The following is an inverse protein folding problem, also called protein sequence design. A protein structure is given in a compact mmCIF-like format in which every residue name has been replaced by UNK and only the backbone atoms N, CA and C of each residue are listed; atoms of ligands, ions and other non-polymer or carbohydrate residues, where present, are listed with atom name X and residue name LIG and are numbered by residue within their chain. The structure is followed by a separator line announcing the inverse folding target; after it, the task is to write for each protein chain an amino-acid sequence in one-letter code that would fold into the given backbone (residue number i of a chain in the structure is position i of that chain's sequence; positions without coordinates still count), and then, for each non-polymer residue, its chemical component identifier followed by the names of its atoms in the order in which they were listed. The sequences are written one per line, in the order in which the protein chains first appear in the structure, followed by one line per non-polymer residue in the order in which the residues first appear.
data_IF_645247346704
#
_entry.id   IF_645247346704
#
_cell.length_a   1.000
_cell.length_b   1.000
_cell.length_c   1.000
_cell.angle_alpha   90.00
_cell.angle_beta   90.00
_cell.angle_gamma   90.00
#
_symmetry.space_group_name_H-M   'P 1'
#
loop_
_entity.id
_entity.type
_entity.pdbx_description
1 polymer ?
#
# COMPACT_ATOMS: atom_id res chain seq x y z
N UNK A 1 10.31 -9.50 17.67
CA UNK A 1 10.12 -8.16 16.77
C UNK A 1 11.24 -7.92 16.93
N UNK A 2 11.39 -6.28 16.15
CA UNK A 2 12.30 -5.12 16.80
C UNK A 2 10.98 -3.70 16.20
N UNK A 3 11.93 -3.14 17.15
CA UNK A 3 11.24 -1.59 16.69
C UNK A 3 12.61 -0.36 16.81
N UNK A 4 11.97 -0.03 16.29
CA UNK A 4 12.84 1.92 16.21
C UNK A 4 12.21 2.77 15.22
N UNK A 5 11.74 3.63 16.22
CA UNK A 5 10.99 5.02 16.01
C UNK A 5 12.28 5.78 16.28
N UNK A 6 11.82 7.22 14.98
CA UNK A 6 12.77 8.17 14.73
C UNK A 6 12.38 9.04 15.84
N UNK A 7 13.79 9.59 16.38
CA UNK A 7 13.49 10.17 17.54
C UNK A 7 12.71 11.67 17.63
N UNK A 8 12.45 11.77 16.17
CA UNK A 8 11.49 12.72 16.20
C UNK A 8 10.50 12.56 15.69
N UNK A 9 9.58 11.46 15.67
CA UNK A 9 8.34 10.83 15.66
C UNK A 9 7.53 11.11 17.26
N UNK A 10 6.47 12.08 17.42
CA UNK A 10 5.84 12.52 18.57
C UNK A 10 5.04 11.63 19.20
N UNK A 11 4.62 10.06 18.18
CA UNK A 11 3.28 10.05 18.24
C UNK A 11 1.90 11.07 18.35
N UNK A 12 2.25 12.20 18.46
CA UNK A 12 0.74 12.92 18.31
C UNK A 12 -0.11 13.53 17.48
N UNK A 13 -1.25 13.60 17.15
CA UNK A 13 -1.82 13.85 16.16
C UNK A 13 -1.58 15.31 15.85
N UNK A 14 -1.73 16.11 16.61
CA UNK A 14 -2.03 17.14 15.91
C UNK A 14 -0.68 17.71 15.45
N UNK A 15 0.68 17.06 16.00
CA UNK A 15 1.91 17.51 15.64
C UNK A 15 2.02 16.71 13.63
N UNK A 16 1.49 16.01 12.91
CA UNK A 16 1.24 15.67 11.82
C UNK A 16 -0.11 16.43 10.97
N UNK A 17 -0.60 17.49 12.09
CA UNK A 17 -1.75 17.70 11.24
C UNK A 17 -3.09 16.86 10.64
N UNK A 18 -3.49 16.05 11.91
CA UNK A 18 -4.35 15.03 11.54
C UNK A 18 -5.72 15.34 12.34
N UNK A 19 -6.78 15.44 12.05
CA UNK A 19 -7.94 15.83 12.63
C UNK A 19 -8.93 14.37 12.47
N UNK A 20 -9.22 13.61 13.35
CA UNK A 20 -10.47 12.84 13.59
C UNK A 20 -11.78 13.53 13.63
N UNK A 21 -12.02 14.72 13.80
CA UNK A 21 -13.17 15.20 13.88
C UNK A 21 -14.02 16.48 12.68
N UNK A 22 -12.62 16.11 11.68
CA UNK A 22 -12.83 17.13 10.58
C UNK A 22 -14.10 17.19 9.87
N UNK A 23 -15.28 17.77 9.61
CA UNK A 23 -16.25 18.28 8.95
C UNK A 23 -16.05 18.53 7.16
N UNK A 24 -14.63 19.60 7.26
CA UNK A 24 -14.71 20.15 6.02
C UNK A 24 -13.91 19.43 4.72
N UNK A 25 -14.39 19.80 3.72
CA UNK A 25 -13.59 19.23 2.55
C UNK A 25 -12.30 19.59 2.07
N UNK A 26 -11.22 18.80 2.21
CA UNK A 26 -9.96 19.21 2.33
C UNK A 26 -8.98 19.79 0.42
N UNK A 27 -10.52 19.12 -0.58
CA UNK A 27 -10.32 19.28 -1.93
C UNK A 27 -8.89 18.09 -2.95
N UNK A 28 -8.75 17.63 -1.80
CA UNK A 28 -7.28 16.42 -2.31
C UNK A 28 -8.34 15.03 -1.64
N UNK A 29 -8.90 14.51 -2.92
CA UNK A 29 -9.76 13.09 -3.38
C UNK A 29 -8.88 12.13 -3.27
N UNK A 30 -8.85 11.01 -2.35
CA UNK A 30 -8.54 10.09 -2.44
C UNK A 30 -9.70 9.48 -2.76
N UNK A 31 -9.42 8.34 -4.10
CA UNK A 31 -10.50 6.97 -4.02
C UNK A 31 -10.08 5.54 -3.58
N UNK A 32 -10.52 4.74 -2.75
CA UNK A 32 -10.78 3.59 -2.53
C UNK A 32 -11.29 2.39 -3.91
N UNK A 33 -10.30 2.07 -4.65
CA UNK A 33 -10.72 1.40 -5.47
C UNK A 33 -10.66 -0.24 -5.16
N UNK A 34 -12.16 -0.81 -5.37
CA UNK A 34 -12.52 -1.87 -4.97
C UNK A 34 -13.23 -2.57 -5.61
N UNK A 35 -13.17 -4.30 -5.65
CA UNK A 35 -13.83 -4.97 -6.37
C UNK A 35 -14.58 -5.96 -5.61
N UNK A 36 -15.64 -7.03 -5.63
CA UNK A 36 -16.51 -8.33 -5.67
C UNK A 36 -14.82 -9.13 -4.61
N UNK A 37 -15.04 -8.98 -3.00
CA UNK A 37 -14.45 -9.80 -2.40
C UNK A 37 -12.77 -8.92 -1.83
N UNK A 38 -13.63 -7.78 -2.06
CA UNK A 38 -11.85 -6.58 -1.12
C UNK A 38 -12.64 -6.79 0.27
N UNK A 39 -12.04 -6.73 1.07
CA UNK A 39 -12.15 -6.41 2.74
C UNK A 39 -11.28 -5.62 3.61
N UNK A 40 -10.46 -4.59 3.06
CA UNK A 40 -9.66 -3.74 4.06
C UNK A 40 -9.45 -2.63 3.75
N UNK A 41 -11.33 -2.32 2.69
CA UNK A 41 -11.27 -0.48 2.61
C UNK A 41 -11.79 0.14 3.66
N UNK A 42 -12.75 -0.41 4.62
CA UNK A 42 -13.08 0.29 5.95
C UNK A 42 -11.77 1.32 6.58
N UNK A 43 -11.00 0.67 7.13
CA UNK A 43 -10.17 1.02 7.64
C UNK A 43 -8.75 1.66 6.71
N UNK A 44 -8.77 1.79 5.65
CA UNK A 44 -8.08 2.09 4.38
C UNK A 44 -8.38 3.53 4.02
N UNK A 45 -10.07 3.48 4.25
CA UNK A 45 -11.44 4.74 4.34
C UNK A 45 -10.60 5.47 5.22
N UNK A 46 -10.73 5.18 6.72
CA UNK A 46 -10.03 5.92 7.83
C UNK A 46 -8.95 6.21 7.94
N UNK A 47 -8.11 6.18 7.55
CA UNK A 47 -6.76 6.46 7.35
C UNK A 47 -6.50 7.64 6.68
N UNK A 48 -6.64 6.88 5.37
CA UNK A 48 -6.94 8.00 4.48
C UNK A 48 -8.00 9.44 4.69
N UNK A 49 -8.89 9.04 5.40
CA UNK A 49 -9.79 10.22 6.30
C UNK A 49 -8.99 11.48 7.12
N UNK A 50 -8.42 10.25 7.96
CA UNK A 50 -7.54 11.01 9.45
C UNK A 50 -6.48 12.07 8.78
N UNK A 51 -6.19 11.54 7.37
CA UNK A 51 -4.98 11.99 6.74
C UNK A 51 -5.39 13.33 6.14
N UNK A 52 -6.65 13.54 6.26
CA UNK A 52 -7.33 15.09 5.77
C UNK A 52 -8.06 14.45 4.05
N UNK A 53 -7.58 13.40 3.66
CA UNK A 53 -8.34 13.21 1.91
C UNK A 53 -9.97 13.37 2.09
N UNK A 54 -10.64 13.57 1.19
CA UNK A 54 -12.38 13.71 0.70
C UNK A 54 -11.99 11.84 0.14
N UNK A 55 -12.11 11.42 1.04
CA UNK A 55 -12.27 9.78 0.58
C UNK A 55 -13.74 9.19 -0.15
N UNK A 56 -13.10 9.23 -1.37
CA UNK A 56 -14.47 8.81 -2.55
C UNK A 56 -14.49 6.32 -3.05
N UNK A 57 -15.31 6.24 -2.82
CA UNK A 57 -15.96 4.87 -2.72
C UNK A 57 -15.67 4.36 -4.14
N UNK A 58 -15.01 4.10 -5.45
CA UNK A 58 -15.14 3.40 -6.37
C UNK A 58 -15.07 1.72 -6.30
N UNK A 59 -16.52 1.80 -6.65
CA UNK A 59 -15.87 0.06 -7.39
C UNK A 59 -15.86 -0.49 -8.61
N UNK A 60 -15.33 -1.72 -8.94
CA UNK A 60 -14.91 -2.32 -10.35
C UNK A 60 -15.78 -1.41 -11.59
N UNK A 61 -17.35 -1.68 -10.53
CA UNK A 61 -18.49 -1.44 -12.07
C UNK A 61 -18.48 -0.19 -12.12
N UNK A 62 -18.34 1.05 -11.63
CA UNK A 62 -18.25 2.07 -11.82
C UNK A 62 -17.49 2.02 -12.60
N UNK A 63 -16.00 1.96 -12.67
CA UNK A 63 -14.76 2.32 -13.73
C UNK A 63 -14.91 1.28 -15.23
N UNK A 64 -16.00 0.00 -15.00
CA UNK A 64 -16.28 -0.27 -16.46
C UNK A 64 -17.29 -0.50 -17.02
N UNK A 65 -18.68 0.85 -16.35
CA UNK A 65 -19.12 1.36 -16.84
C UNK A 65 -19.16 2.90 -17.68
N UNK A 66 -17.98 3.14 -16.75
CA UNK A 66 -17.65 4.84 -17.07
C UNK A 66 -18.44 5.57 -16.10
N UNK A 67 -18.76 5.39 -14.73
CA UNK A 67 -19.55 6.49 -14.26
C UNK A 67 -18.40 6.92 -13.22
N UNK A 68 -17.14 6.68 -12.96
CA UNK A 68 -16.32 6.83 -12.80
C UNK A 68 -14.87 6.49 -13.69
N UNK A 69 -14.41 8.49 -13.86
CA UNK A 69 -12.85 8.43 -14.57
C UNK A 69 -11.69 8.72 -13.85
N UNK A 70 -11.91 8.66 -12.61
CA UNK A 70 -10.25 9.28 -11.87
C UNK A 70 -10.27 10.56 -12.06
N UNK A 71 -10.85 11.21 -12.91
CA UNK A 71 -10.01 12.65 -13.03
C UNK A 71 -9.87 13.81 -12.50
N UNK A 72 -11.02 13.41 -11.16
CA UNK A 72 -10.53 14.32 -10.01
C UNK A 72 -10.23 13.85 -8.78
N UNK A 73 -9.61 12.92 -8.82
CA UNK A 73 -8.79 11.83 -8.17
C UNK A 73 -7.20 12.00 -8.04
N UNK A 74 -6.82 12.09 -6.27
CA UNK A 74 -5.70 12.62 -6.90
C UNK A 74 -4.48 11.59 -6.13
N UNK A 75 -5.17 10.78 -5.24
CA UNK A 75 -4.55 9.90 -4.87
C UNK A 75 -5.57 8.25 -5.25
N UNK A 76 -5.27 7.49 -5.52
CA UNK A 76 -5.59 5.71 -5.95
C UNK A 76 -5.29 4.72 -4.95
N UNK A 77 -6.24 4.22 -4.18
CA UNK A 77 -5.32 3.38 -3.54
C UNK A 77 -6.56 1.91 -3.48
N UNK A 78 -5.66 0.93 -4.17
CA UNK A 78 -6.14 -0.96 -4.52
C UNK A 78 -6.63 -1.38 -3.03
N UNK A 79 -7.37 -1.60 -2.46
CA UNK A 79 -7.58 -2.62 -1.43
C UNK A 79 -7.00 -3.56 -1.41
N UNK A 80 -6.98 -4.12 0.18
CA UNK A 80 -6.75 -5.62 0.38
C UNK A 80 -7.57 -6.71 0.06
N UNK A 81 -7.62 -7.81 0.59
CA UNK A 81 -8.44 -9.11 0.60
C UNK A 81 -8.70 -10.14 -0.50
N UNK A 82 -9.73 -10.72 -1.04
CA UNK A 82 -9.85 -11.72 -1.78
C UNK A 82 -10.48 -11.26 -3.06
N UNK A 83 -10.16 -10.20 -3.61
CA UNK A 83 -10.97 -9.97 -4.99
C UNK A 83 -10.92 -11.36 -5.83
N UNK A 84 -12.47 -11.62 -6.39
CA UNK A 84 -12.80 -12.89 -6.97
C UNK A 84 -12.37 -13.93 -6.35
N UNK A 85 -12.63 -14.33 -4.87
CA UNK A 85 -12.16 -15.19 -4.21
C UNK A 85 -10.98 -15.47 -4.53
N UNK A 86 -9.75 -15.09 -4.91
CA UNK A 86 -8.10 -15.60 -5.90
C UNK A 86 -8.25 -16.33 -6.58
N UNK A 87 -9.72 -16.87 -7.04
CA UNK A 87 -10.03 -18.06 -8.21
C UNK A 87 -8.54 -17.32 -9.28
N UNK A 88 -8.07 -18.35 -10.15
CA UNK A 88 -6.94 -17.82 -11.19
C UNK A 88 -5.90 -17.51 -10.86
N UNK A 89 -6.00 -17.11 -8.97
CA UNK A 89 -4.52 -16.27 -8.93
C UNK A 89 -5.14 -14.90 -8.41
N UNK A 90 -4.24 -14.50 -6.92
CA UNK A 90 -4.59 -13.49 -6.26
C UNK A 90 -4.78 -12.06 -7.40
N UNK A 91 -5.79 -11.30 -7.09
CA UNK A 91 -6.31 -10.46 -7.88
C UNK A 91 -6.40 -10.50 -9.50
N UNK A 92 -5.99 -11.30 -10.35
CA UNK A 92 -6.15 -11.86 -11.77
C UNK A 92 -7.47 -11.57 -12.33
N UNK A 93 -8.12 -12.05 -11.43
CA UNK A 93 -10.14 -12.07 -12.03
C UNK A 93 -9.98 -10.15 -11.62
N UNK A 94 -9.86 -9.60 -11.01
CA UNK A 94 -9.85 -7.71 -10.90
C UNK A 94 -8.55 -7.24 -11.89
N UNK A 95 -7.68 -7.76 -12.22
CA UNK A 95 -6.67 -7.37 -13.10
C UNK A 95 -7.49 -7.69 -14.34
N UNK A 96 -8.00 -8.81 -14.38
CA UNK A 96 -8.55 -8.95 -16.15
C UNK A 96 -9.95 -7.82 -16.27
N UNK A 97 -10.56 -7.61 -15.25
CA UNK A 97 -11.94 -6.99 -15.35
C UNK A 97 -11.14 -5.17 -15.32
N UNK A 98 -10.09 -5.10 -16.02
CA UNK A 98 -9.53 -3.66 -16.04
C UNK A 98 -9.02 -3.87 -17.04
N UNK A 99 -7.87 -4.99 -17.64
CA UNK A 99 -7.54 -5.21 -18.62
C UNK A 99 -8.26 -4.94 -20.27
N UNK A 100 -9.04 -6.12 -19.99
CA UNK A 100 -10.20 -6.19 -21.45
C UNK A 100 -11.58 -5.49 -20.89
N UNK A 101 -11.56 -4.92 -20.34
CA UNK A 101 -12.66 -3.26 -20.79
C UNK A 101 -11.88 -2.39 -20.62
N UNK A 102 -12.40 -1.62 -21.98
CA UNK A 102 -11.83 -0.64 -22.46
C UNK A 102 -11.75 0.58 -21.77
N UNK A 103 -12.90 0.64 -21.24
CA UNK A 103 -13.24 2.14 -20.32
C UNK A 103 -12.10 2.33 -19.10
N UNK A 104 -12.60 0.75 -18.22
CA UNK A 104 -11.98 0.84 -16.93
C UNK A 104 -10.25 1.03 -17.23
N UNK A 105 -9.66 -0.04 -18.22
CA UNK A 105 -8.16 0.27 -18.66
C UNK A 105 -7.81 1.57 -18.83
N UNK A 106 -8.48 2.52 -20.24
CA UNK A 106 -8.37 4.00 -20.42
C UNK A 106 -8.53 4.52 -19.04
N UNK A 107 -9.03 4.55 -18.22
CA UNK A 107 -9.18 5.35 -17.16
C UNK A 107 -8.16 5.22 -16.16
N UNK A 108 -7.58 3.90 -15.83
CA UNK A 108 -6.12 3.61 -14.89
C UNK A 108 -5.03 4.18 -15.88
N UNK A 109 -5.17 3.85 -17.21
CA UNK A 109 -4.18 4.35 -17.92
C UNK A 109 -3.93 6.10 -17.77
N UNK A 110 -4.56 7.07 -18.20
CA UNK A 110 -5.00 7.97 -17.98
C UNK A 110 -4.67 8.62 -16.66
N UNK A 111 -4.68 8.03 -15.81
CA UNK A 111 -4.80 8.28 -13.93
C UNK A 111 -2.96 8.40 -13.90
N UNK A 112 -2.68 6.98 -14.46
CA UNK A 112 -1.22 7.06 -14.17
C UNK A 112 -0.14 7.88 -15.22
N UNK A 113 -0.56 8.02 -16.63
CA UNK A 113 0.01 9.16 -17.11
C UNK A 113 0.30 10.63 -16.44
N UNK A 114 -0.77 10.78 -15.38
CA UNK A 114 -0.71 12.07 -14.60
C UNK A 114 0.67 12.10 -14.12
N UNK A 115 1.06 13.38 -13.49
CA UNK A 115 2.49 13.92 -13.01
C UNK A 115 1.99 14.16 -11.87
N UNK A 116 0.65 14.28 -11.47
CA UNK A 116 0.16 14.63 -10.06
C UNK A 116 -0.56 13.58 -9.42
N UNK A 117 -0.90 12.30 -10.13
CA UNK A 117 -1.24 11.07 -9.32
C UNK A 117 -0.32 10.61 -7.86
N UNK A 118 -1.01 10.07 -7.31
CA UNK A 118 -0.28 8.93 -6.30
C UNK A 118 -0.82 7.73 -6.35
N UNK A 119 -0.36 6.53 -6.22
CA UNK A 119 -1.05 5.24 -6.01
C UNK A 119 0.08 4.36 -4.80
N UNK A 120 -1.44 3.85 -4.44
CA UNK A 120 -0.69 2.39 -3.40
C UNK A 120 -1.36 1.41 -3.41
N UNK A 121 -0.87 0.39 -3.45
CA UNK A 121 -1.37 -1.40 -3.52
C UNK A 121 -1.26 -1.85 -2.29
N UNK A 122 -2.16 -2.30 -1.89
CA UNK A 122 -2.28 -2.94 -0.39
C UNK A 122 -2.90 -4.76 -0.67
N UNK A 123 -1.82 -5.08 0.06
CA UNK A 123 -2.13 -6.92 -0.33
C UNK A 123 -2.53 -7.25 -1.53
N UNK A 124 -3.91 -7.31 -1.59
CA UNK A 124 -4.67 -7.48 -2.82
C UNK A 124 -4.34 -7.07 -4.02
N UNK A 125 -4.22 -5.34 -3.72
CA UNK A 125 -3.82 -4.02 -4.50
C UNK A 125 -2.42 -4.09 -4.62
N UNK A 126 -1.75 -4.55 -4.13
CA UNK A 126 -0.08 -4.23 -4.61
C UNK A 126 0.21 -5.51 -5.70
N UNK A 127 -0.73 -7.35 -5.12
CA UNK A 127 -0.62 -8.07 -6.34
C UNK A 127 -1.14 -7.77 -7.63
N UNK A 128 -2.61 -6.59 -7.87
CA UNK A 128 -2.99 -6.30 -8.84
C UNK A 128 -2.17 -5.22 -9.66
N UNK A 129 -1.72 -4.27 -8.75
CA UNK A 129 -0.24 -3.35 -9.24
C UNK A 129 0.80 -3.85 -9.86
N UNK A 130 1.29 -5.41 -9.68
CA UNK A 130 1.91 -6.32 -9.69
C UNK A 130 1.80 -6.58 -11.28
N UNK A 131 0.35 -7.50 -11.16
CA UNK A 131 0.24 -8.30 -12.17
C UNK A 131 -0.22 -7.17 -13.75
N UNK A 132 -0.62 -5.82 -13.25
CA UNK A 132 -1.07 -4.65 -14.22
C UNK A 132 0.12 -4.09 -14.83
N UNK A 133 1.62 -4.15 -14.43
CA UNK A 133 2.75 -4.06 -14.36
C UNK A 133 2.89 -2.53 -14.00
N UNK A 134 2.21 -2.29 -13.56
CA UNK A 134 2.21 -0.44 -12.73
C UNK A 134 3.57 -0.34 -12.35
N UNK A 135 3.80 -0.79 -11.34
CA UNK A 135 4.97 -0.43 -10.09
C UNK A 135 6.31 -0.22 -10.96
N UNK A 136 6.81 -1.58 -12.38
CA UNK A 136 8.15 -1.04 -13.43
C UNK A 136 7.67 -1.33 -14.46
N UNK A 137 6.83 -0.78 -15.47
CA UNK A 137 6.24 -0.31 -16.68
C UNK A 137 7.57 -0.28 -17.52
N UNK A 138 8.48 0.22 -17.29
CA UNK A 138 9.71 -0.18 -18.12
C UNK A 138 10.61 -1.69 -18.69
N UNK A 139 9.88 -2.39 -17.61
CA UNK A 139 10.55 -3.47 -17.29
C UNK A 139 9.60 -4.62 -18.37
N UNK A 140 8.32 -4.03 -18.64
CA UNK A 140 7.87 -4.81 -19.94
C UNK A 140 7.33 -6.19 -19.54
N UNK A 141 7.49 -7.20 -20.36
CA UNK A 141 7.57 -8.45 -20.21
C UNK A 141 8.49 -8.97 -18.88
N UNK A 142 9.22 -8.62 -18.76
CA UNK A 142 10.26 -8.64 -17.79
C UNK A 142 9.97 -7.99 -16.47
N UNK A 143 8.52 -7.39 -16.24
CA UNK A 143 7.88 -6.82 -14.90
C UNK A 143 8.30 -7.85 -13.91
N UNK A 144 8.93 -7.91 -12.69
CA UNK A 144 8.60 -8.77 -11.34
C UNK A 144 7.05 -9.31 -10.84
N UNK A 145 6.97 -10.27 -10.42
CA UNK A 145 5.57 -10.96 -10.30
C UNK A 145 5.63 -11.35 -9.07
N UNK A 146 4.48 -11.89 -8.22
CA UNK A 146 3.75 -12.27 -7.34
C UNK A 146 3.60 -13.88 -7.33
N UNK A 147 4.24 -14.66 -6.10
CA UNK A 147 4.16 -15.75 -6.27
C UNK A 147 3.45 -16.55 -4.97
N UNK A 148 2.75 -17.45 -4.42
CA UNK A 148 2.64 -18.51 -3.82
C UNK A 148 3.61 -17.86 -2.68
N UNK A 149 3.41 -18.06 -1.05
CA UNK A 149 4.36 -18.01 -0.48
C UNK A 149 4.97 -19.09 -0.34
N UNK A 150 6.40 -19.22 0.16
CA UNK A 150 7.07 -20.77 0.41
C UNK A 150 6.21 -21.65 0.89
N UNK A 151 6.05 -21.80 1.96
CA UNK A 151 4.77 -21.89 2.93
C UNK A 151 4.22 -22.74 2.33
N UNK A 152 3.81 -22.61 1.18
CA UNK A 152 2.07 -22.69 0.77
C UNK A 152 1.02 -22.84 1.39
N UNK A 153 1.14 -21.54 2.61
CA UNK A 153 -0.02 -21.16 3.58
C UNK A 153 -0.52 -19.80 3.43
N UNK A 154 -1.72 -19.69 4.09
CA UNK A 154 -1.74 -18.62 4.16
C UNK A 154 -1.25 -18.13 5.62
N UNK A 155 -0.59 -16.97 5.42
CA UNK A 155 0.37 -16.53 6.68
C UNK A 155 -0.34 -15.22 7.79
N UNK A 156 -1.08 -15.36 8.53
CA UNK A 156 -1.73 -14.41 9.51
C UNK A 156 -0.87 -13.96 10.30
N UNK A 157 0.06 -12.81 10.43
CA UNK A 157 0.63 -12.88 11.57
C UNK A 157 1.33 -11.14 12.24
N UNK A 158 1.99 -10.86 12.84
CA UNK A 158 2.24 -9.36 13.29
C UNK A 158 3.58 -9.54 13.61
N UNK A 159 4.42 -8.76 12.04
CA UNK A 159 6.22 -9.11 12.32
C UNK A 159 6.69 -7.62 12.13
N UNK A 160 7.84 -7.76 12.05
CA UNK A 160 8.95 -6.23 12.09
C UNK A 160 9.43 -6.18 10.69
N UNK A 161 9.06 -5.23 9.58
CA UNK A 161 9.60 -4.95 8.46
C UNK A 161 10.73 -3.39 8.95
N UNK A 162 11.57 -3.31 8.14
CA UNK A 162 12.59 -2.39 7.92
C UNK A 162 12.32 -1.11 7.18
N UNK A 163 12.03 0.08 7.12
CA UNK A 163 12.11 0.94 5.81
C UNK A 163 13.86 1.44 5.68
N UNK A 164 14.54 0.58 4.54
CA UNK A 164 15.82 1.23 3.62
C UNK A 164 15.49 3.10 3.32
N UNK A 165 16.69 3.25 2.97
CA UNK A 165 16.84 4.56 2.56
C UNK A 165 15.76 3.85 0.93
N UNK A 166 14.87 4.56 0.42
CA UNK A 166 13.71 4.41 -0.54
C UNK A 166 13.63 5.86 -0.98
N UNK A 167 13.23 5.27 -2.30
CA UNK A 167 12.53 7.33 -3.44
C UNK A 167 11.14 7.02 -3.31
N UNK A 168 10.40 6.13 -2.28
CA UNK A 168 8.71 6.42 -2.50
C UNK A 168 8.37 7.36 -1.80
N UNK A 169 7.42 8.16 -2.05
CA UNK A 169 6.53 9.60 -1.47
C UNK A 169 6.39 9.26 -0.08
N UNK A 170 5.65 8.09 -0.10
CA UNK A 170 4.68 7.80 0.88
C UNK A 170 5.82 7.21 2.46
N UNK A 171 7.36 6.39 2.09
CA UNK A 171 7.94 5.83 3.08
C UNK A 171 8.90 6.49 3.14
N UNK A 172 9.49 8.02 2.74
CA UNK A 172 10.83 8.13 2.54
C UNK A 172 11.41 8.86 3.41
N UNK A 173 10.19 9.27 4.20
CA UNK A 173 10.33 10.05 5.56
C UNK A 173 10.56 9.24 6.73
N UNK A 174 10.40 7.64 6.36
CA UNK A 174 10.75 6.15 7.67
C UNK A 174 11.68 5.56 7.79
N UNK A 175 12.84 6.35 6.49
CA UNK A 175 14.00 5.88 6.26
C UNK A 175 14.53 5.51 7.63
N UNK A 176 15.15 4.04 8.07
CA UNK A 176 16.01 3.80 9.42
C UNK A 176 14.98 3.06 10.53
N UNK A 177 13.82 3.54 10.10
CA UNK A 177 12.46 2.98 10.93
C UNK A 177 13.10 1.42 11.04
N UNK A 178 12.19 0.87 11.90
CA UNK A 178 11.71 -1.00 12.25
C UNK A 178 10.75 -0.58 12.98
N UNK A 179 9.73 -1.27 12.53
CA UNK A 179 7.84 -0.83 12.73
C UNK A 179 7.47 -2.13 12.83
N UNK A 180 6.38 -2.87 13.39
CA UNK A 180 5.76 -3.88 13.94
C UNK A 180 4.50 -3.51 12.63
N UNK A 181 4.18 -4.52 11.96
CA UNK A 181 3.05 -4.81 11.09
C UNK A 181 1.89 -5.98 10.64
N UNK A 182 0.90 -5.43 10.57
CA UNK A 182 0.12 -7.22 9.98
C UNK A 182 0.10 -7.28 8.83
N UNK A 183 0.63 -8.86 9.02
CA UNK A 183 0.58 -9.83 7.65
C UNK A 183 -0.63 -10.24 7.26
N UNK A 184 -1.14 -10.83 6.12
CA UNK A 184 -2.44 -11.76 5.80
C UNK A 184 -2.90 -11.93 4.41
N UNK A 185 -1.63 -12.94 3.96
CA UNK A 185 -1.48 -12.95 2.60
C UNK A 185 -1.34 -14.73 2.37
N UNK A 186 -1.35 -15.13 0.84
CA UNK A 186 -1.23 -16.80 0.77
C UNK A 186 -0.13 -16.69 -0.23
N UNK A 187 -0.37 -15.13 -1.24
CA UNK A 187 0.60 -14.75 -2.45
C UNK A 187 1.32 -13.86 -2.08
N UNK A 188 2.09 -13.62 -1.50
CA UNK A 188 2.93 -12.16 -0.87
C UNK A 188 3.86 -12.54 -1.39
N UNK A 189 4.46 -13.26 -2.57
CA UNK A 189 6.52 -13.63 -2.41
C UNK A 189 6.74 -12.73 -3.61
N UNK A 190 7.63 -12.00 -3.59
CA UNK A 190 7.91 -10.96 -4.67
C UNK A 190 8.97 -12.02 -5.27
N UNK A 191 8.67 -12.46 -6.50
CA UNK A 191 9.80 -12.88 -7.44
C UNK A 191 10.53 -11.65 -7.95
N UNK A 192 12.01 -11.26 -7.78
CA UNK A 192 12.53 -10.37 -7.90
C UNK A 192 13.90 -11.26 -8.72
N UNK A 193 14.30 -11.09 -10.30
CA UNK A 193 14.91 -11.80 -10.55
C UNK A 193 16.58 -11.87 -10.96
N UNK A 194 16.52 -10.74 -11.11
CA UNK A 194 17.48 -9.35 -11.79
C UNK A 194 18.13 -9.29 -10.17
N UNK A 195 19.00 -8.83 -9.85
CA UNK A 195 19.95 -8.08 -9.06
C UNK A 195 18.94 -7.17 -8.46
N UNK A 196 19.14 -7.14 -6.46
CA UNK A 196 18.50 -6.18 -5.77
C UNK A 196 18.34 -4.50 -5.99
N UNK A 197 19.58 -4.07 -6.61
CA UNK A 197 19.81 -2.84 -7.15
C UNK A 197 18.88 -2.34 -8.57
N UNK A 198 18.15 -3.09 -9.35
CA UNK A 198 17.49 -2.84 -9.79
C UNK A 198 16.01 -3.26 -9.64
N UNK A 199 15.44 -3.04 -8.41
CA UNK A 199 14.22 -2.74 -8.06
C UNK A 199 14.48 -1.93 -6.57
N UNK A 200 13.23 -0.84 -6.74
CA UNK A 200 12.71 0.23 -5.89
C UNK A 200 12.21 -0.48 -4.47
N UNK A 201 13.33 -1.37 -3.70
CA UNK A 201 12.31 -1.35 -2.48
C UNK A 201 12.14 -0.89 -1.13
N UNK A 202 11.33 -0.70 -0.80
CA UNK A 202 10.70 0.27 0.00
C UNK A 202 10.60 0.31 1.23
N UNK A 203 10.35 -1.51 1.66
CA UNK A 203 9.99 -1.61 2.83
C UNK A 203 11.15 -3.52 3.17
N UNK A 204 11.46 -3.73 3.87
CA UNK A 204 11.92 -5.11 3.92
C UNK A 204 11.04 -5.83 5.39
N UNK A 205 11.32 -7.19 5.19
CA UNK A 205 11.28 -8.01 5.96
C UNK A 205 12.48 -7.79 6.81
N UNK A 206 12.57 -7.62 8.58
CA UNK A 206 13.37 -7.42 9.29
C UNK A 206 14.55 -8.80 9.24
N UNK A 207 13.63 -10.01 9.27
CA UNK A 207 14.88 -11.67 9.26
C UNK A 207 14.57 -11.83 8.06
N UNK A 208 14.95 -12.53 7.88
CA UNK A 208 15.24 -13.54 6.16
C UNK A 208 14.81 -14.61 6.16
N UNK A 209 14.41 -15.68 7.30
CA UNK A 209 13.53 -16.91 7.61
C UNK A 209 12.35 -16.70 8.24
N UNK A 210 11.84 -18.02 7.62
CA UNK A 210 10.28 -18.00 8.01
C UNK A 210 10.54 -17.91 9.44
N UNK A 211 9.23 -18.14 10.58
CA UNK A 211 8.38 -16.80 10.38
C UNK A 211 8.56 -15.68 9.92
N UNK A 212 9.51 -15.10 10.35
CA UNK A 212 10.13 -13.66 10.46
C UNK A 212 10.42 -12.96 8.90
N UNK A 213 10.64 -13.95 7.77
CA UNK A 213 10.21 -13.64 6.23
C UNK A 213 9.09 -14.63 6.21
N UNK A 214 7.38 -14.24 6.04
CA UNK A 214 6.78 -15.30 6.18
C UNK A 214 6.51 -15.77 4.73
N UNK A 215 7.13 -15.06 3.27
CA UNK A 215 6.72 -15.79 2.19
C UNK A 215 7.86 -16.05 1.35
N UNK A 216 9.04 -15.96 1.82
CA UNK A 216 9.91 -15.96 1.06
C UNK A 216 10.46 -15.28 0.32
N UNK A 217 10.42 -13.76 0.18
CA UNK A 217 10.38 -12.70 -1.00
C UNK A 217 11.72 -12.71 -1.50
N UNK A 218 11.96 -12.62 -2.62
CA UNK A 218 13.91 -12.30 -2.66
C UNK A 218 13.75 -10.89 -1.88
N UNK A 219 15.29 -10.82 -1.84
CA UNK A 219 15.53 -9.50 -0.67
C UNK A 219 15.01 -9.09 0.63
N UNK A 220 14.07 -10.14 1.02
CA UNK A 220 13.12 -9.61 1.97
C UNK A 220 12.43 -8.93 2.05
N UNK A 221 11.94 -8.20 0.66
CA UNK A 221 11.29 -7.49 -0.23
C UNK A 221 9.61 -7.58 0.49
N UNK A 222 8.99 -6.81 1.25
CA UNK A 222 7.53 -6.70 1.92
C UNK A 222 7.00 -5.39 1.04
N UNK A 223 7.47 -4.22 0.53
CA UNK A 223 7.39 -3.64 -0.04
C UNK A 223 8.05 -3.06 -1.34
N UNK A 224 7.75 -2.46 -2.95
CA UNK A 224 8.16 -1.94 -3.78
C UNK A 224 7.67 -0.86 -4.28
N UNK A 225 8.49 0.20 -4.59
CA UNK A 225 7.95 1.20 -5.51
C UNK A 225 8.08 1.60 -7.12
N UNK A 226 7.56 2.58 -8.11
CA UNK A 226 7.79 2.73 -9.09
C UNK A 226 8.94 3.69 -9.05
N UNK A 227 10.07 3.82 -10.75
CA UNK A 227 11.33 4.43 -10.47
C UNK A 227 11.05 5.69 -9.70
N UNK A 228 10.04 6.82 -10.29
CA UNK A 228 9.78 8.36 -9.20
C UNK A 228 9.14 8.61 -7.94
N UNK A 229 8.75 7.13 -7.91
CA UNK A 229 8.33 6.67 -6.26
C UNK A 229 6.82 6.99 -5.78
N UNK A 230 5.99 7.91 -7.43
CA UNK A 230 5.31 7.56 -6.60
C UNK A 230 4.00 6.60 -6.72
N UNK A 231 3.96 5.49 -6.86
CA UNK A 231 3.13 4.37 -6.77
C UNK A 231 3.76 3.17 -6.28
N UNK A 232 3.56 3.00 -4.70
CA UNK A 232 3.71 2.22 -4.09
C UNK A 232 2.93 0.80 -3.84
N UNK A 233 3.39 -0.30 -4.03
CA UNK A 233 2.95 -1.71 -3.67
C UNK A 233 3.52 -2.39 -2.69
N UNK A 234 2.46 -2.57 -1.36
CA UNK A 234 3.12 -2.86 -0.65
C UNK A 234 2.32 -4.47 0.48
N UNK A 235 2.73 -5.15 0.41
CA UNK A 235 2.04 -6.57 1.09
C UNK A 235 1.13 -6.54 2.34
N UNK A 236 2.59 -6.26 3.65
CA UNK A 236 1.61 -6.01 4.88
C UNK A 236 0.58 -4.71 5.10
N UNK A 237 0.05 -4.71 5.87
CA UNK A 237 -1.24 -3.63 6.18
C UNK A 237 -0.58 -2.93 6.68
N UNK A 238 -0.43 -1.50 6.10
CA UNK A 238 -0.21 0.03 7.51
C UNK A 238 -1.43 0.07 7.79
N UNK A 239 -2.37 0.11 7.34
CA UNK A 239 -3.53 0.59 7.29
C UNK A 239 -4.35 -0.39 8.72
N UNK A 240 -4.06 -1.39 8.95
CA UNK A 240 -4.32 -1.80 9.99
C UNK A 240 -3.61 -1.85 11.42
N UNK A 241 -2.66 -0.79 11.32
CA UNK A 241 -1.78 -0.47 12.56
C UNK A 241 -1.50 0.89 12.57
N UNK A 242 -2.69 1.93 12.31
CA UNK A 242 -2.71 3.31 11.95
C UNK A 242 -2.24 4.04 13.81
N UNK A 243 -2.95 2.75 14.96
CA UNK A 243 -2.98 2.80 16.48
C UNK A 243 -2.34 1.89 17.22
N UNK A 244 -1.36 2.51 18.11
CA UNK A 244 -1.33 1.82 18.72
C UNK A 244 -1.79 0.67 19.68
N UNK A 245 -3.16 0.59 20.04
CA UNK A 245 -3.57 -0.14 20.30
C UNK A 245 -4.38 -1.45 19.39
N UNK A 246 -3.88 -0.67 17.75
CA UNK A 246 -4.63 -2.44 16.76
C UNK A 246 -3.32 -2.92 16.41
N UNK A 247 -2.00 -2.70 17.16
CA UNK A 247 -0.76 -3.72 17.29
C UNK A 247 -0.94 -4.36 18.16
N UNK A 248 -0.49 -5.81 17.13
CA UNK A 248 -0.31 -7.01 18.15
C UNK A 248 0.56 -6.64 19.69
N UNK A 249 1.88 -6.06 19.45
CA UNK A 249 2.75 -5.62 20.00
C UNK A 249 3.06 -4.21 20.13
N UNK A 250 3.44 -3.54 21.18
CA UNK A 250 4.14 -1.82 21.11
C UNK A 250 4.65 -1.32 22.01
N UNK A 251 6.19 -1.07 22.21
CA UNK A 251 6.85 -0.79 23.65
C UNK A 251 6.02 0.01 24.04
N UNK A 252 6.21 -0.24 25.62
CA UNK A 252 5.66 0.33 26.51
C UNK A 252 5.60 1.80 26.70
N UNK A 253 6.64 2.25 26.74
CA UNK A 253 7.03 3.80 26.37
C UNK A 253 6.08 4.82 25.56
N UNK A 254 5.84 4.19 24.46
CA UNK A 254 5.21 4.49 23.29
C UNK A 254 3.69 4.31 23.19
N UNK A 255 3.06 3.30 24.02
CA UNK A 255 1.69 2.98 24.41
C UNK A 255 1.14 4.24 24.45
N UNK A 256 1.27 5.40 24.41
CA UNK A 256 0.25 6.70 25.31
C UNK A 256 0.25 7.66 23.79
N UNK A 257 1.04 6.88 22.64
CA UNK A 257 0.74 7.71 21.24
C UNK A 257 -0.62 7.68 20.64
N UNK A 258 -1.01 8.73 20.30
CA UNK A 258 -2.33 8.64 19.82
C UNK A 258 -2.37 8.03 18.51
N UNK A 259 -1.11 7.63 17.39
CA UNK A 259 -1.44 7.12 16.02
C UNK A 259 0.22 6.53 16.34
N UNK A 260 0.40 5.28 15.56
CA UNK A 260 1.84 4.80 15.08
C UNK A 260 2.94 5.28 14.11
N UNK A 261 3.86 5.37 13.83
CA UNK A 261 5.00 5.85 12.34
C UNK A 261 4.21 5.63 11.49
N UNK A 262 3.16 4.44 11.15
CA UNK A 262 2.74 4.19 9.23
C UNK A 262 1.51 5.44 9.15
N UNK A 263 1.05 5.90 10.25
CA UNK A 263 0.01 7.14 9.83
C UNK A 263 1.19 8.31 8.86
N UNK A 264 2.40 8.37 9.83
CA UNK A 264 3.34 9.42 8.73
C UNK A 264 3.01 9.07 7.01
N UNK A 265 3.02 8.05 6.62
CA UNK A 265 2.72 7.61 5.30
C UNK A 265 1.86 8.17 4.55
N UNK A 266 0.34 8.49 4.96
CA UNK A 266 -0.10 9.15 4.55
C UNK A 266 -0.42 10.26 4.52
N UNK A 267 0.11 11.44 5.59
CA UNK A 267 0.47 12.70 5.90
C UNK A 267 1.79 12.58 5.06
N UNK A 268 2.62 12.50 4.49
CA UNK A 268 3.95 12.29 3.17
C UNK A 268 3.39 12.15 1.93
N UNK A 269 1.81 11.24 1.92
CA UNK A 269 0.83 11.44 0.42
C UNK A 269 0.46 12.76 0.39
N UNK A 270 -0.17 12.88 1.18
CA UNK A 270 -1.13 14.72 1.27
C UNK A 270 -0.06 15.44 0.73
N UNK A 271 0.74 16.19 1.63
CA UNK A 271 1.81 16.60 2.20
C UNK A 271 2.68 16.93 0.30
N UNK A 272 2.83 15.68 -0.05
CA UNK A 272 3.34 15.40 -1.48
C UNK A 272 2.32 15.72 -2.50
N UNK A 273 0.89 16.08 -2.29
CA UNK A 273 0.02 16.50 -3.29
C UNK A 273 -0.61 17.78 -3.22
N UNK A 274 -0.02 18.72 -2.22
CA UNK A 274 -0.31 20.07 -1.64
C UNK A 274 0.34 20.74 -2.28
N UNK A 275 1.85 20.06 -3.14
CA UNK A 275 2.78 20.75 -3.71
C UNK A 275 2.91 20.41 -5.36
N UNK A 276 1.76 19.79 -5.61
CA UNK A 276 1.24 19.78 -7.00
C UNK A 276 0.50 20.62 -7.22
#
# INVERSE_FOLDING_TARGET
LQFNFLPSFTGKMQDLDLNPDRKERSGLTAAIIRDKGTNGEREMAYALFLAGFDVKDVHMTDLTSGRETLEDVQFAVFCGGFSNSDVFGSAKGWAGGILYNGKARKTIENFYARPDTLSLGICNGCQLLMELGLIYPEAGKAHPKMQHNRSHKFESAFLSVEIPQNSSVMLKSLAGTKLGIWVAHGEGRFELPGQESAYNIAAKYVYDEYPGNPNGSDYKAAAVCSADGRHLAMMPHLERTIFPWQNAWYPYEFRKHDVTPWMEAFVNAREWLKKK
#
